data_IF_091211295355
#
_entry.id   IF_091211295355
#
_cell.length_a   1.000
_cell.length_b   1.000
_cell.length_c   1.000
_cell.angle_alpha   90.00
_cell.angle_beta   90.00
_cell.angle_gamma   90.00
#
_symmetry.space_group_name_H-M   'P 1'
#
loop_
_entity.id
_entity.type
_entity.pdbx_description
1 polymer ?
#
# COMPACT_ATOMS: atom_id res chain seq x y z
N UNK A 1 -5.50 23.89 -16.19
CA UNK A 1 -6.64 23.52 -14.72
C UNK A 1 -7.64 23.20 -15.04
N UNK A 2 -8.55 23.50 -16.12
CA UNK A 2 -9.65 22.80 -16.67
C UNK A 2 -9.28 21.61 -17.84
N UNK A 3 -7.85 21.57 -18.02
CA UNK A 3 -7.21 20.64 -18.73
C UNK A 3 -6.59 19.14 -18.02
N UNK A 4 -6.32 19.50 -16.42
CA UNK A 4 -5.76 18.57 -16.02
C UNK A 4 -6.62 17.63 -15.20
N UNK A 5 -7.74 18.04 -15.95
CA UNK A 5 -8.62 16.96 -15.12
C UNK A 5 -9.81 16.27 -15.98
N UNK A 6 -9.70 16.62 -17.18
CA UNK A 6 -10.10 16.14 -18.15
C UNK A 6 -9.12 15.06 -19.22
N UNK A 7 -8.19 14.83 -18.56
CA UNK A 7 -7.49 13.59 -18.90
C UNK A 7 -7.83 12.42 -18.63
N UNK A 8 -8.19 12.10 -17.58
CA UNK A 8 -8.33 11.28 -16.92
C UNK A 8 -9.83 9.89 -17.62
N UNK A 9 -10.33 10.78 -18.50
CA UNK A 9 -11.55 10.35 -18.88
C UNK A 9 -12.10 10.40 -20.49
N UNK A 10 -11.43 9.40 -20.76
CA UNK A 10 -11.87 9.32 -21.96
C UNK A 10 -10.61 7.90 -23.22
N UNK A 11 -11.36 6.56 -22.98
CA UNK A 11 -10.95 5.79 -24.44
C UNK A 11 -12.08 4.67 -24.63
N UNK A 12 -12.83 5.09 -25.38
CA UNK A 12 -13.45 4.15 -26.30
C UNK A 12 -15.10 5.02 -27.07
N UNK A 13 -14.54 4.86 -28.82
CA UNK A 13 -15.22 5.34 -28.89
C UNK A 13 -16.17 4.26 -30.12
N UNK A 14 -17.04 4.30 -31.62
CA UNK A 14 -17.07 5.64 -32.47
C UNK A 14 -18.61 5.99 -32.48
N UNK A 15 -19.40 6.86 -32.57
CA UNK A 15 -20.39 7.02 -33.46
C UNK A 15 -21.33 8.60 -34.31
N UNK A 16 -20.69 8.50 -35.00
CA UNK A 16 -20.98 10.40 -35.90
C UNK A 16 -21.62 11.39 -35.60
N UNK A 17 -20.95 12.35 -35.43
CA UNK A 17 -21.92 13.30 -37.06
C UNK A 17 -22.46 14.68 -36.20
N UNK A 18 -21.49 16.17 -35.77
CA UNK A 18 -22.04 17.10 -36.98
C UNK A 18 -23.11 18.01 -35.86
N UNK A 19 -23.04 19.42 -35.94
CA UNK A 19 -21.98 20.66 -35.43
C UNK A 19 -22.23 21.54 -35.11
N UNK A 20 -21.69 22.55 -34.37
CA UNK A 20 -21.05 23.87 -35.06
C UNK A 20 -20.24 24.63 -33.55
N UNK A 21 -19.62 25.57 -34.38
CA UNK A 21 -18.87 26.90 -33.74
C UNK A 21 -18.01 26.86 -32.49
N UNK A 22 -16.60 26.22 -32.74
CA UNK A 22 -15.41 27.00 -33.03
C UNK A 22 -15.35 28.09 -32.06
N UNK A 23 -14.66 27.88 -30.92
CA UNK A 23 -13.63 28.83 -30.86
C UNK A 23 -12.21 27.83 -30.76
N UNK A 24 -11.32 28.61 -31.51
CA UNK A 24 -9.55 28.11 -31.86
C UNK A 24 -8.55 28.07 -30.31
N UNK A 25 -8.12 26.88 -29.87
CA UNK A 25 -6.86 27.32 -29.01
C UNK A 25 -5.79 26.01 -29.60
N UNK A 26 -5.06 26.35 -29.70
CA UNK A 26 -4.02 25.35 -30.16
C UNK A 26 -3.72 24.67 -29.65
N UNK A 27 -2.95 23.14 -29.78
CA UNK A 27 -3.24 21.81 -29.01
C UNK A 27 -1.24 22.26 -28.03
N UNK A 28 -1.26 22.49 -27.22
CA UNK A 28 0.22 22.52 -26.48
C UNK A 28 0.66 21.02 -26.83
N UNK A 29 1.58 20.95 -27.21
CA UNK A 29 2.17 19.58 -27.09
C UNK A 29 3.48 19.44 -26.44
N UNK A 30 2.89 18.50 -25.28
CA UNK A 30 4.62 18.43 -24.43
C UNK A 30 4.92 16.73 -24.75
N UNK A 31 6.59 17.32 -25.65
CA UNK A 31 7.34 16.35 -26.37
C UNK A 31 8.35 15.41 -25.39
N UNK A 32 8.19 14.46 -24.68
CA UNK A 32 9.77 14.03 -24.32
C UNK A 32 10.80 13.77 -25.23
N UNK A 33 11.76 14.77 -24.59
CA UNK A 33 13.22 14.99 -25.51
C UNK A 33 13.36 13.06 -25.48
N UNK A 34 13.35 12.64 -26.52
CA UNK A 34 14.17 10.97 -26.67
C UNK A 34 15.59 11.18 -27.51
N UNK A 35 16.23 10.87 -26.15
CA UNK A 35 17.53 10.23 -25.90
C UNK A 35 17.72 8.57 -26.64
N UNK A 36 18.09 8.30 -27.56
CA UNK A 36 18.17 7.22 -28.23
C UNK A 36 18.79 6.42 -27.70
N UNK A 37 18.07 4.67 -27.85
CA UNK A 37 18.68 3.89 -28.11
C UNK A 37 19.19 2.87 -27.21
N UNK A 38 17.86 2.27 -26.11
CA UNK A 38 17.99 0.66 -26.71
C UNK A 38 16.89 0.55 -24.80
N UNK A 39 15.48 0.03 -25.56
CA UNK A 39 14.35 -0.55 -24.69
C UNK A 39 14.65 -0.78 -23.39
N UNK A 40 13.67 -0.59 -22.45
CA UNK A 40 13.68 -1.53 -21.45
C UNK A 40 12.64 -0.18 -20.05
N UNK A 41 11.27 -0.40 -19.77
CA UNK A 41 10.36 0.30 -18.75
C UNK A 41 11.58 -0.14 -17.42
N UNK A 42 11.42 0.60 -15.73
CA UNK A 42 9.97 1.91 -15.45
C UNK A 42 10.48 3.24 -14.66
N UNK A 43 10.47 3.75 -13.64
CA UNK A 43 10.13 3.02 -11.84
C UNK A 43 9.05 3.77 -11.19
N UNK A 44 8.45 3.23 -10.28
CA UNK A 44 8.02 2.78 -9.15
C UNK A 44 7.78 4.72 -8.52
N UNK A 45 6.47 4.97 -7.75
CA UNK A 45 6.55 6.03 -6.73
C UNK A 45 6.51 5.07 -5.31
N UNK A 46 7.63 5.26 -4.73
CA UNK A 46 7.53 4.86 -3.27
C UNK A 46 6.77 6.36 -2.24
N UNK A 47 6.09 5.77 -1.52
CA UNK A 47 5.31 6.85 -0.10
C UNK A 47 6.74 6.38 1.23
N UNK A 48 7.17 7.57 0.93
CA UNK A 48 7.88 8.46 2.44
C UNK A 48 7.07 9.56 3.08
N UNK A 49 6.45 9.14 4.29
CA UNK A 49 6.14 10.06 5.14
C UNK A 49 7.61 10.95 5.58
N UNK A 50 7.47 11.75 5.52
CA UNK A 50 8.73 13.03 5.63
C UNK A 50 8.02 13.94 6.24
N UNK A 51 8.64 14.64 7.96
CA UNK A 51 8.36 15.37 8.15
C UNK A 51 8.47 17.14 7.29
N UNK A 52 7.93 17.86 7.57
CA UNK A 52 8.39 19.92 7.09
C UNK A 52 9.82 20.25 7.28
N UNK A 53 9.67 20.25 6.13
CA UNK A 53 10.69 21.42 5.85
C UNK A 53 9.97 22.92 4.94
N UNK A 54 10.29 24.08 5.63
CA UNK A 54 10.12 25.52 4.97
C UNK A 54 11.44 25.51 4.17
N UNK A 55 11.08 25.69 2.97
CA UNK A 55 11.48 27.27 2.59
C UNK A 55 10.34 27.19 1.54
N UNK A 56 9.79 28.54 2.07
CA UNK A 56 9.20 29.28 0.39
C UNK A 56 9.28 29.22 -0.68
N UNK A 57 8.23 28.67 -1.50
CA UNK A 57 7.72 29.08 -2.95
C UNK A 57 6.35 29.21 -2.87
N UNK A 58 5.80 30.29 -3.47
CA UNK A 58 5.52 31.25 -3.71
C UNK A 58 3.66 31.16 -3.62
N UNK A 59 3.03 29.28 -4.23
CA UNK A 59 1.76 28.77 -4.37
C UNK A 59 2.23 27.94 -3.91
N UNK A 60 0.48 27.02 -3.06
CA UNK A 60 0.67 25.26 -2.74
C UNK A 60 -1.04 25.01 -3.05
N UNK A 61 -0.56 24.00 -3.65
CA UNK A 61 -2.10 23.54 -4.18
C UNK A 61 -2.65 22.70 -3.39
N UNK A 62 -4.11 22.87 -2.79
CA UNK A 62 -4.68 21.39 -1.58
C UNK A 62 -5.37 20.83 -3.30
N UNK A 63 -5.42 19.79 -2.73
CA UNK A 63 -6.33 18.79 -3.85
C UNK A 63 -6.96 18.02 -2.76
N UNK A 64 -8.51 18.22 -2.68
CA UNK A 64 -9.21 17.34 -1.86
C UNK A 64 -9.51 15.68 -3.01
N UNK A 65 -9.26 14.70 -2.23
CA UNK A 65 -9.13 13.27 -2.30
C UNK A 65 -11.00 13.44 -2.90
N UNK A 66 -10.63 12.16 -3.68
CA UNK A 66 -11.78 12.00 -4.82
C UNK A 66 -12.97 11.43 -4.02
N UNK A 67 -14.47 11.82 -4.53
CA UNK A 67 -15.51 11.54 -3.86
C UNK A 67 -16.14 12.64 -2.73
N UNK A 68 -15.19 13.98 -2.13
CA UNK A 68 -15.56 14.54 -1.69
C UNK A 68 -16.34 15.89 -2.18
N UNK A 69 -16.34 15.89 -3.59
CA UNK A 69 -17.35 16.68 -4.40
C UNK A 69 -18.62 16.07 -4.64
N UNK A 70 -19.35 16.93 -4.33
CA UNK A 70 -21.36 16.38 -4.78
C UNK A 70 -21.03 16.64 -6.20
N UNK A 71 -21.97 16.22 -6.97
CA UNK A 71 -21.88 15.50 -8.32
C UNK A 71 -22.40 16.96 -9.13
N UNK A 72 -22.06 18.11 -9.03
CA UNK A 72 -22.59 19.92 -9.33
C UNK A 72 -21.32 19.84 -9.90
N UNK A 73 -21.49 20.80 -10.90
CA UNK A 73 -20.57 21.80 -11.40
C UNK A 73 -19.77 22.76 -10.51
N UNK A 74 -18.48 22.41 -10.38
CA UNK A 74 -17.51 23.14 -9.84
C UNK A 74 -17.45 24.45 -10.38
N UNK A 75 -17.54 25.42 -9.56
CA UNK A 75 -17.58 26.87 -9.61
C UNK A 75 -16.31 27.60 -9.80
N UNK A 76 -15.68 28.41 -10.16
CA UNK A 76 -14.30 29.45 -10.33
C UNK A 76 -13.95 29.53 -8.66
N UNK A 77 -15.06 29.73 -8.08
CA UNK A 77 -14.57 30.12 -6.41
C UNK A 77 -14.13 28.73 -5.70
N UNK A 78 -14.53 27.70 -6.00
CA UNK A 78 -14.41 26.30 -5.69
C UNK A 78 -12.78 25.79 -5.90
N UNK A 79 -12.32 26.43 -6.94
CA UNK A 79 -10.66 26.24 -7.35
C UNK A 79 -10.03 27.18 -6.78
N UNK A 80 -11.08 28.47 -6.17
CA UNK A 80 -9.62 29.50 -5.87
C UNK A 80 -9.41 29.39 -4.09
N UNK A 81 -10.99 28.63 -3.47
CA UNK A 81 -10.83 28.08 -2.12
C UNK A 81 -9.27 27.08 -1.39
N UNK A 82 -8.93 26.55 -3.00
CA UNK A 82 -8.28 25.83 -2.85
C UNK A 82 -6.39 25.97 -2.86
N UNK A 83 -6.21 27.17 -3.96
CA UNK A 83 -4.82 27.73 -4.22
C UNK A 83 -4.74 28.39 -2.86
N UNK A 84 -3.79 28.29 -2.20
CA UNK A 84 -2.67 29.08 -0.98
C UNK A 84 -1.64 29.60 -1.68
N UNK A 85 -1.82 30.83 -0.76
CA UNK A 85 -0.88 31.69 -0.73
C UNK A 85 -0.14 31.90 0.46
N UNK A 86 1.23 31.44 0.80
CA UNK A 86 1.80 32.10 2.08
C UNK A 86 2.03 33.41 2.17
N UNK A 87 1.77 33.69 3.81
CA UNK A 87 1.52 34.88 4.04
C UNK A 87 3.65 35.26 4.52
N UNK A 88 3.82 36.48 3.96
CA UNK A 88 5.27 36.65 4.37
C UNK A 88 5.63 37.15 5.47
N UNK A 89 4.40 37.48 6.16
CA UNK A 89 4.72 38.00 7.57
C UNK A 89 4.53 37.39 8.45
N UNK A 90 3.54 35.98 8.39
CA UNK A 90 3.01 35.10 9.48
C UNK A 90 3.68 33.94 9.18
N UNK A 91 4.80 33.23 9.61
CA UNK A 91 4.64 31.66 9.18
C UNK A 91 3.77 30.63 9.95
N UNK A 92 3.16 30.01 8.86
CA UNK A 92 2.37 29.33 8.91
C UNK A 92 1.13 29.39 9.05
N UNK A 93 0.69 31.14 8.34
CA UNK A 93 -0.11 30.92 8.72
C UNK A 93 -0.54 31.58 6.10
N UNK A 94 -1.66 30.63 5.91
CA UNK A 94 -1.98 31.11 4.51
C UNK A 94 -2.99 31.52 4.45
N UNK A 95 -3.18 32.66 2.75
CA UNK A 95 -4.23 32.91 2.43
C UNK A 95 -4.97 32.29 1.27
N UNK A 96 -5.62 31.93 0.76
CA UNK A 96 -6.41 31.16 -0.25
C UNK A 96 -6.87 32.47 -1.04
N UNK A 97 -6.47 32.06 -2.59
CA UNK A 97 -6.20 33.26 -3.92
C UNK A 97 -7.80 33.73 -3.68
N UNK A 98 -9.06 33.16 -2.87
CA UNK A 98 -10.02 34.24 -2.65
C UNK A 98 -9.70 35.09 -1.49
N UNK A 99 -8.76 35.32 -1.01
CA UNK A 99 -8.75 35.97 0.01
C UNK A 99 -8.86 35.97 1.86
N UNK A 100 -9.47 34.22 1.68
CA UNK A 100 -9.41 33.39 3.14
C UNK A 100 -8.24 32.94 3.69
N UNK A 101 -8.42 33.25 5.14
CA UNK A 101 -7.36 33.14 6.34
C UNK A 101 -7.20 31.28 6.65
N UNK A 102 -6.30 30.62 6.21
CA UNK A 102 -5.45 29.07 6.63
C UNK A 102 -4.90 29.27 7.80
N UNK A 103 -4.62 28.18 8.97
CA UNK A 103 -3.31 27.95 9.39
C UNK A 103 -3.37 26.89 9.49
N UNK A 104 -1.96 26.52 10.04
CA UNK A 104 -1.20 25.40 9.92
C UNK A 104 -1.15 25.51 10.94
N UNK A 105 -1.69 24.07 11.95
CA UNK A 105 -1.98 23.54 13.08
C UNK A 105 -0.97 22.05 13.42
N UNK A 106 -0.81 21.51 15.06
CA UNK A 106 -0.48 20.33 14.98
C UNK A 106 -1.36 19.20 14.23
N UNK A 107 -2.48 19.23 14.22
CA UNK A 107 -3.62 18.49 13.94
C UNK A 107 -3.79 18.64 12.02
N UNK A 108 -3.17 19.57 11.77
CA UNK A 108 -3.57 19.88 10.59
C UNK A 108 -3.95 21.43 9.92
N UNK A 109 -4.75 21.55 8.54
CA UNK A 109 -4.67 22.85 8.13
C UNK A 109 -6.08 22.97 8.91
N UNK A 110 -6.15 24.73 9.07
CA UNK A 110 -7.29 25.02 10.11
C UNK A 110 -7.79 26.24 9.48
N UNK A 111 -9.33 26.30 8.92
CA UNK A 111 -9.57 26.88 8.22
C UNK A 111 -10.16 28.14 9.03
N UNK A 112 -9.61 29.36 8.88
CA UNK A 112 -10.22 30.91 10.16
C UNK A 112 -10.83 31.65 9.22
N UNK A 113 -10.25 32.92 8.89
CA UNK A 113 -11.44 33.91 9.16
C UNK A 113 -11.49 34.12 6.94
N UNK A 114 -13.28 34.22 6.63
CA UNK A 114 -13.42 34.28 5.30
C UNK A 114 -14.12 33.03 4.89
N UNK A 115 -14.01 31.68 6.07
CA UNK A 115 -14.82 30.74 5.57
C UNK A 115 -15.97 30.62 6.72
N UNK A 116 -16.97 29.72 5.77
CA UNK A 116 -18.18 29.83 5.89
C UNK A 116 -18.25 29.34 7.25
N UNK A 117 -17.46 27.77 7.90
CA UNK A 117 -17.54 27.49 9.27
C UNK A 117 -15.69 26.79 9.47
N UNK A 118 -15.20 27.16 10.89
CA UNK A 118 -14.39 26.82 10.98
C UNK A 118 -13.93 24.96 11.55
N UNK A 119 -13.08 24.87 10.59
CA UNK A 119 -12.83 23.17 10.53
C UNK A 119 -11.22 22.73 10.43
N UNK A 120 -10.75 21.54 10.62
CA UNK A 120 -9.55 20.96 10.68
C UNK A 120 -9.40 19.81 9.43
N UNK A 121 -8.40 19.87 8.31
CA UNK A 121 -8.82 19.21 7.06
C UNK A 121 -7.22 18.92 7.43
N UNK A 122 -6.88 17.59 7.19
CA UNK A 122 -5.74 16.78 7.31
C UNK A 122 -4.74 16.57 6.15
N UNK A 123 -3.78 16.94 5.71
CA UNK A 123 -2.96 17.08 4.86
C UNK A 123 -2.82 15.20 4.77
N UNK A 124 -2.94 14.69 3.67
CA UNK A 124 -3.05 12.92 3.50
C UNK A 124 -1.68 12.96 2.96
N UNK A 125 -1.32 13.49 2.09
CA UNK A 125 0.25 13.57 1.36
C UNK A 125 0.61 14.73 0.40
N UNK A 126 1.80 14.87 0.28
CA UNK A 126 2.32 16.18 -0.42
C UNK A 126 3.33 16.19 -1.44
N UNK A 127 3.36 16.48 -2.84
CA UNK A 127 4.07 16.56 -4.10
C UNK A 127 4.67 17.35 -4.78
N UNK A 128 5.67 17.95 -4.98
CA UNK A 128 6.21 18.90 -5.68
C UNK A 128 6.14 18.31 -7.09
N UNK A 129 5.75 19.51 -8.07
CA UNK A 129 5.62 19.23 -9.25
C UNK A 129 6.31 20.38 -9.90
N UNK A 130 6.16 20.50 -11.58
CA UNK A 130 7.37 21.29 -12.62
C UNK A 130 6.79 22.07 -12.95
N UNK A 131 6.77 23.19 -13.40
CA UNK A 131 6.02 24.11 -14.31
C UNK A 131 6.41 24.01 -15.46
N UNK A 132 5.94 24.26 -16.76
CA UNK A 132 6.21 24.31 -18.37
C UNK A 132 8.23 25.06 -18.30
N UNK A 133 7.66 25.88 -17.32
CA UNK A 133 9.02 27.22 -16.95
C UNK A 133 10.32 26.67 -15.94
N UNK A 134 10.28 25.30 -15.34
CA UNK A 134 10.94 24.44 -14.56
C UNK A 134 10.70 25.25 -12.82
N UNK A 135 9.41 25.37 -13.02
CA UNK A 135 9.36 26.54 -11.10
C UNK A 135 8.67 25.51 -10.77
N UNK A 136 9.02 25.05 -9.38
CA UNK A 136 9.06 24.03 -8.88
C UNK A 136 7.68 24.56 -7.78
N UNK A 137 6.19 24.16 -7.78
CA UNK A 137 4.86 24.12 -6.84
C UNK A 137 4.64 22.98 -5.95
N UNK A 138 4.08 23.39 -4.78
CA UNK A 138 3.64 21.74 -4.43
C UNK A 138 1.94 22.10 -4.22
N UNK A 139 1.85 20.37 -4.25
CA UNK A 139 0.39 19.88 -4.15
C UNK A 139 0.17 19.08 -3.06
N UNK A 140 -0.65 19.40 -1.84
CA UNK A 140 -0.63 18.55 -1.13
C UNK A 140 -2.33 17.95 -0.77
N UNK A 141 -2.57 16.69 -1.17
CA UNK A 141 -3.72 16.01 -0.95
C UNK A 141 -4.57 15.98 0.01
N UNK A 142 -5.82 16.56 0.22
CA UNK A 142 -6.60 16.77 1.48
C UNK A 142 -7.53 16.08 1.50
N UNK A 143 -7.66 15.79 3.05
CA UNK A 143 -8.97 14.26 3.51
C UNK A 143 -10.15 14.85 3.52
N UNK A 144 -10.48 16.12 3.04
CA UNK A 144 -12.04 17.01 2.85
C UNK A 144 -11.96 18.40 2.35
N UNK A 145 -13.08 18.76 2.15
CA UNK A 145 -12.96 19.76 1.26
C UNK A 145 -13.04 21.48 2.43
N UNK A 146 -11.71 22.64 1.82
CA UNK A 146 -12.28 23.47 2.93
C UNK A 146 -12.94 24.23 3.18
N UNK A 147 -13.94 24.16 2.60
CA UNK A 147 -15.58 24.99 2.10
C UNK A 147 -16.47 24.00 1.87
N UNK A 148 -17.65 23.75 2.33
CA UNK A 148 -18.93 22.86 1.87
C UNK A 148 -18.42 21.66 1.82
N UNK A 149 -19.13 20.58 0.49
CA UNK A 149 -19.23 19.34 1.01
C UNK A 149 -19.97 18.52 1.93
N UNK A 150 -19.97 16.93 2.18
CA UNK A 150 -20.75 16.82 3.06
C UNK A 150 -20.01 16.80 4.47
N UNK A 151 -20.42 17.41 5.70
CA UNK A 151 -20.68 17.03 6.49
C UNK A 151 -20.13 15.88 7.26
N UNK A 152 -20.62 14.57 6.90
CA UNK A 152 -20.32 13.62 6.68
C UNK A 152 -19.00 13.33 6.01
N UNK A 153 -17.50 13.56 6.75
CA UNK A 153 -16.04 12.97 6.60
C UNK A 153 -16.88 11.42 6.63
N UNK A 154 -17.18 11.08 5.81
CA UNK A 154 -16.54 9.41 5.64
C UNK A 154 -15.28 9.20 6.40
N UNK A 155 -14.76 8.69 7.30
CA UNK A 155 -13.55 9.02 7.92
C UNK A 155 -12.41 8.41 6.76
N UNK A 156 -10.95 9.14 7.12
CA UNK A 156 -10.15 8.59 5.80
C UNK A 156 -9.98 7.29 6.29
N UNK A 157 -10.70 6.69 5.55
CA UNK A 157 -11.11 5.51 5.26
C UNK A 157 -11.85 4.96 4.37
N UNK A 158 -11.50 4.53 3.03
CA UNK A 158 -10.85 4.06 2.27
C UNK A 158 -10.27 2.70 3.42
N UNK A 159 -11.37 2.02 4.23
CA UNK A 159 -11.17 1.23 5.12
C UNK A 159 -10.11 0.34 5.27
N UNK A 160 -8.61 0.67 5.76
CA UNK A 160 -7.49 -0.07 5.53
C UNK A 160 -8.20 -0.97 6.41
N UNK A 161 -8.43 -1.83 5.97
CA UNK A 161 -8.66 -3.38 6.28
C UNK A 161 -7.37 -4.03 6.93
N UNK A 162 -6.46 -3.94 7.97
CA UNK A 162 -5.33 -4.47 8.09
C UNK A 162 -5.39 -6.02 9.07
N UNK A 163 -6.62 -6.04 10.10
CA UNK A 163 -7.01 -6.94 10.95
C UNK A 163 -8.16 -7.78 10.66
N UNK A 164 -8.08 -8.80 11.31
CA UNK A 164 -9.42 -9.77 10.77
C UNK A 164 -10.15 -9.02 11.40
N UNK A 165 -10.73 -8.31 12.95
CA UNK A 165 -11.54 -7.76 13.66
C UNK A 165 -11.93 -6.44 12.48
N UNK A 166 -10.96 -5.59 11.95
CA UNK A 166 -11.98 -4.70 10.80
C UNK A 166 -12.32 -5.27 9.88
N UNK A 167 -11.90 -6.32 9.41
CA UNK A 167 -12.48 -7.38 7.75
C UNK A 167 -14.17 -7.86 8.68
N UNK A 168 -14.04 -8.43 9.55
CA UNK A 168 -14.80 -9.33 10.65
C UNK A 168 -16.60 -7.93 11.16
N UNK A 169 -15.75 -6.51 11.43
CA UNK A 169 -16.87 -5.26 11.87
C UNK A 169 -17.87 -5.01 10.15
N UNK A 170 -16.91 -4.85 9.33
CA UNK A 170 -16.94 -4.85 7.85
C UNK A 170 -17.97 -5.76 7.13
N UNK A 171 -17.74 -6.77 7.59
CA UNK A 171 -19.13 -8.07 7.19
C UNK A 171 -20.38 -8.00 8.09
N UNK A 172 -19.62 -8.00 9.11
CA UNK A 172 -20.75 -8.71 10.04
C UNK A 172 -21.58 -7.20 11.31
N UNK A 173 -21.27 -5.94 10.98
CA UNK A 173 -21.47 -4.98 12.45
C UNK A 173 -22.87 -5.18 11.85
N UNK A 174 -23.62 -4.39 13.14
CA UNK A 174 -24.84 -4.40 13.61
C UNK A 174 -26.13 -4.14 12.39
N UNK A 175 -25.54 -3.57 11.46
CA UNK A 175 -26.59 -3.65 10.48
C UNK A 175 -26.69 -4.80 8.74
N UNK A 176 -25.94 -5.69 9.37
CA UNK A 176 -26.24 -6.98 8.14
C UNK A 176 -27.15 -7.84 8.45
N UNK A 177 -27.61 -8.60 7.05
CA UNK A 177 -28.53 -9.92 7.93
C UNK A 177 -27.45 -10.84 8.67
N UNK A 178 -28.28 -11.55 9.57
CA UNK A 178 -27.44 -12.68 10.76
C UNK A 178 -27.67 -13.93 8.94
N UNK A 179 -28.86 -13.77 8.53
CA UNK A 179 -29.42 -14.92 7.64
C UNK A 179 -28.28 -15.15 6.54
N UNK A 180 -27.26 -13.86 6.27
CA UNK A 180 -25.97 -14.45 4.97
C UNK A 180 -25.08 -14.53 6.00
N UNK A 181 -24.97 -14.14 6.91
CA UNK A 181 -23.71 -14.27 7.85
C UNK A 181 -23.60 -16.00 7.81
N UNK A 182 -24.91 -16.78 8.54
CA UNK A 182 -25.00 -18.17 8.95
C UNK A 182 -24.90 -19.01 7.13
N UNK A 183 -25.44 -18.27 6.40
CA UNK A 183 -25.25 -18.96 4.99
C UNK A 183 -23.54 -18.88 4.66
N UNK A 184 -23.13 -18.02 4.75
CA UNK A 184 -21.21 -18.02 4.95
C UNK A 184 -20.21 -18.99 5.65
N UNK A 185 -21.04 -19.34 7.03
CA UNK A 185 -20.68 -19.42 7.89
C UNK A 185 -21.11 -21.48 7.60
N UNK A 186 -22.09 -21.86 7.27
CA UNK A 186 -22.37 -23.06 6.86
C UNK A 186 -21.54 -23.56 5.74
N UNK A 187 -20.97 -22.51 4.59
CA UNK A 187 -20.37 -22.89 3.55
C UNK A 187 -18.88 -23.62 3.96
N UNK A 188 -18.12 -22.32 4.86
CA UNK A 188 -17.01 -22.59 5.76
C UNK A 188 -16.79 -23.78 6.42
N UNK A 189 -18.19 -24.19 7.25
CA UNK A 189 -18.20 -25.54 7.81
C UNK A 189 -18.07 -26.72 6.40
N UNK A 190 -18.93 -26.71 5.35
CA UNK A 190 -18.91 -27.45 4.83
C UNK A 190 -17.79 -27.71 4.06
N UNK A 191 -16.95 -26.73 3.67
CA UNK A 191 -15.54 -26.99 3.41
C UNK A 191 -14.67 -27.52 4.59
N UNK A 192 -14.85 -26.89 5.84
CA UNK A 192 -14.09 -27.81 6.86
C UNK A 192 -13.98 -29.06 7.13
N UNK A 193 -15.48 -29.86 7.38
CA UNK A 193 -15.46 -30.97 7.12
C UNK A 193 -15.39 -32.19 5.62
N UNK A 194 -15.43 -31.33 4.68
CA UNK A 194 -14.75 -31.76 3.35
C UNK A 194 -13.69 -32.75 3.95
N UNK A 195 -13.78 -34.35 3.92
CA UNK A 195 -12.79 -35.35 3.74
C UNK A 195 -11.40 -35.03 2.64
N UNK A 196 -11.56 -34.03 2.07
CA UNK A 196 -10.40 -33.97 0.82
C UNK A 196 -9.33 -33.10 1.34
N UNK A 197 -8.49 -35.08 1.02
CA UNK A 197 -7.24 -34.52 0.76
C UNK A 197 -6.42 -34.17 -0.61
N UNK A 198 -6.30 -32.62 -0.30
CA UNK A 198 -5.34 -32.20 -1.60
C UNK A 198 -4.12 -32.61 -1.86
N UNK A 199 -4.03 -33.06 -3.32
CA UNK A 199 -2.67 -33.80 -3.81
C UNK A 199 -1.97 -32.79 -4.17
N UNK A 200 -2.45 -31.60 -4.49
CA UNK A 200 -1.29 -30.21 -5.27
C UNK A 200 -1.62 -29.23 -4.61
N UNK A 201 -0.73 -28.72 -4.55
CA UNK A 201 -1.15 -26.68 -4.44
C UNK A 201 -2.38 -26.19 -5.29
N UNK A 202 -2.01 -26.81 -6.33
CA UNK A 202 -3.38 -25.99 -7.00
C UNK A 202 -5.01 -26.61 -6.99
N UNK A 203 -4.77 -27.77 -6.52
CA UNK A 203 -6.13 -28.40 -5.73
C UNK A 203 -6.94 -27.70 -4.95
N UNK A 204 -5.71 -27.39 -3.52
CA UNK A 204 -5.82 -25.94 -2.79
C UNK A 204 -6.78 -24.97 -2.79
N UNK A 205 -5.84 -24.34 -3.79
CA UNK A 205 -5.97 -22.88 -4.66
C UNK A 205 -7.26 -22.94 -5.39
N UNK A 206 -7.77 -23.83 -5.83
CA UNK A 206 -8.82 -24.24 -7.05
C UNK A 206 -10.16 -24.11 -5.73
N UNK A 207 -10.32 -25.03 -4.72
CA UNK A 207 -11.51 -24.95 -3.93
C UNK A 207 -11.61 -24.19 -2.93
N UNK A 208 -10.72 -23.63 -2.62
CA UNK A 208 -10.44 -22.49 -1.52
C UNK A 208 -10.95 -21.03 -2.74
N UNK A 209 -10.75 -21.00 -4.31
CA UNK A 209 -11.44 -20.00 -4.76
C UNK A 209 -13.06 -20.10 -5.24
N UNK A 210 -12.98 -21.54 -5.42
CA UNK A 210 -14.93 -21.65 -5.13
C UNK A 210 -15.23 -21.50 -4.23
N UNK A 211 -14.77 -21.39 -2.87
CA UNK A 211 -15.35 -21.20 -1.51
C UNK A 211 -15.71 -19.84 -1.22
N UNK A 212 -14.81 -19.25 -1.94
CA UNK A 212 -14.49 -17.33 -1.98
C UNK A 212 -15.55 -17.15 -2.62
N UNK A 213 -15.52 -17.79 -4.12
CA UNK A 213 -16.69 -16.92 -4.90
C UNK A 213 -18.00 -17.70 -4.17
N UNK A 214 -18.16 -18.36 -3.53
CA UNK A 214 -20.03 -19.07 -3.22
C UNK A 214 -19.90 -18.09 -2.47
N UNK A 215 -18.86 -17.91 -1.18
CA UNK A 215 -19.43 -16.57 0.27
C UNK A 215 -19.78 -15.03 -0.64
N UNK A 216 -18.94 -14.78 -1.51
CA UNK A 216 -19.13 -13.48 -2.04
C UNK A 216 -20.68 -13.29 -2.69
N UNK A 217 -20.76 -14.48 -3.80
CA UNK A 217 -22.25 -15.09 -4.21
C UNK A 217 -23.22 -14.46 -3.23
N UNK A 218 -23.04 -14.94 -1.68
CA UNK A 218 -23.95 -15.03 -0.49
C UNK A 218 -24.00 -13.40 -0.30
N UNK A 219 -23.03 -13.00 -0.02
CA UNK A 219 -23.14 -11.58 0.62
C UNK A 219 -23.43 -10.44 -0.32
N UNK A 220 -23.36 -10.75 -2.04
CA UNK A 220 -24.07 -9.97 -3.03
C UNK A 220 -25.42 -10.48 -3.56
N UNK A 221 -26.23 -11.04 -2.01
CA UNK A 221 -27.75 -11.44 -2.35
C UNK A 221 -28.10 -10.63 -1.49
N UNK A 222 -27.05 -10.03 -0.30
CA UNK A 222 -27.79 -9.07 1.06
C UNK A 222 -28.16 -7.97 0.01
N UNK A 223 -29.14 -7.79 0.62
CA UNK A 223 -29.33 -6.07 0.05
C UNK A 223 -28.60 -4.99 0.77
N UNK A 224 -28.09 -4.76 1.97
CA UNK A 224 -27.18 -3.83 2.63
C UNK A 224 -26.21 -4.26 1.87
N UNK A 225 -25.26 -4.94 1.61
CA UNK A 225 -23.93 -5.23 1.31
C UNK A 225 -24.12 -4.40 -0.10
N UNK A 226 -25.00 -5.22 -1.30
CA UNK A 226 -25.07 -4.97 -2.10
C UNK A 226 -25.64 -3.42 -2.86
N UNK A 227 -25.91 -2.85 -1.94
CA UNK A 227 -26.24 -1.57 -2.03
C UNK A 227 -24.86 -0.63 -1.15
N UNK A 228 -23.98 -0.73 -0.64
CA UNK A 228 -23.50 -0.63 -0.17
C UNK A 228 -22.10 -0.60 -1.17
N UNK A 229 -21.86 -1.53 -1.79
CA UNK A 229 -20.84 -2.08 -2.82
C UNK A 229 -21.14 -1.18 -4.31
N UNK A 230 -22.52 -0.91 -4.39
CA UNK A 230 -22.96 0.00 -5.52
C UNK A 230 -22.89 1.04 -5.60
N UNK A 231 -22.47 1.83 -4.27
CA UNK A 231 -22.45 3.27 -4.30
C UNK A 231 -21.00 3.83 -4.84
N UNK A 232 -19.95 2.71 -4.18
CA UNK A 232 -18.57 3.26 -4.42
C UNK A 232 -18.04 2.15 -5.16
N UNK A 233 -16.90 2.19 -5.71
CA UNK A 233 -15.74 0.47 -5.84
C UNK A 233 -14.95 0.78 -5.12
N UNK A 234 -14.74 1.68 -4.30
CA UNK A 234 -13.58 1.41 -2.93
C UNK A 234 -14.47 0.32 -2.21
N UNK A 235 -15.65 0.37 -2.00
CA UNK A 235 -16.68 -0.49 -0.74
C UNK A 235 -16.41 -2.03 -1.61
N UNK A 236 -17.10 -1.87 -2.89
CA UNK A 236 -16.40 -3.52 -3.55
C UNK A 236 -15.16 -4.46 -3.58
N UNK A 237 -14.14 -3.10 -3.53
CA UNK A 237 -12.64 -4.07 -3.47
C UNK A 237 -12.45 -4.26 -1.79
N UNK A 238 -12.91 -3.13 -0.68
CA UNK A 238 -13.19 -3.71 0.67
C UNK A 238 -14.24 -4.74 0.93
N UNK A 239 -15.07 -5.15 0.53
CA UNK A 239 -15.74 -6.13 0.56
C UNK A 239 -15.33 -7.36 0.17
N UNK A 240 -14.57 -7.32 -1.24
CA UNK A 240 -13.53 -8.60 -0.99
C UNK A 240 -12.37 -9.27 -0.33
N UNK A 241 -11.91 -7.97 -0.04
CA UNK A 241 -10.78 -8.16 0.98
C UNK A 241 -11.02 -8.80 2.54
N UNK A 242 -12.42 -8.24 3.08
CA UNK A 242 -12.96 -8.41 3.80
C UNK A 242 -13.28 -9.81 4.26
N UNK A 243 -14.28 -10.05 2.99
CA UNK A 243 -14.60 -11.94 3.03
C UNK A 243 -13.44 -12.65 2.95
N UNK A 244 -12.77 -12.12 1.88
CA UNK A 244 -10.96 -13.36 2.12
C UNK A 244 -10.43 -13.16 3.79
N UNK A 245 -10.13 -12.63 3.84
CA UNK A 245 -9.59 -12.54 5.39
C UNK A 245 -10.63 -13.26 6.49
N UNK A 246 -11.83 -12.90 6.06
CA UNK A 246 -12.68 -13.58 7.15
C UNK A 246 -12.53 -15.42 6.45
N UNK A 247 -12.88 -15.50 5.23
CA UNK A 247 -12.77 -17.05 4.97
C UNK A 247 -11.79 -17.63 5.35
N UNK A 248 -10.49 -16.39 4.85
CA UNK A 248 -9.29 -17.38 4.88
C UNK A 248 -8.78 -17.73 6.64
N UNK A 249 -9.23 -16.90 7.57
CA UNK A 249 -8.98 -17.22 9.21
C UNK A 249 -9.59 -18.12 9.58
N UNK A 250 -10.93 -18.67 9.36
CA UNK A 250 -11.37 -19.76 9.74
C UNK A 250 -10.78 -21.32 8.80
N UNK A 251 -10.53 -21.03 7.85
CA UNK A 251 -10.01 -22.27 6.97
C UNK A 251 -8.31 -22.35 6.95
N UNK A 252 -7.53 -21.54 8.02
CA UNK A 252 -6.18 -21.65 7.50
C UNK A 252 -5.92 -22.46 8.34
N UNK A 253 -6.28 -23.16 9.56
CA UNK A 253 -5.53 -24.53 9.97
C UNK A 253 -5.63 -25.28 9.26
N UNK A 254 -6.94 -26.19 8.49
CA UNK A 254 -6.86 -27.18 7.20
C UNK A 254 -5.84 -26.70 6.31
N UNK A 255 -5.84 -25.38 6.00
CA UNK A 255 -5.01 -24.91 4.13
C UNK A 255 -3.73 -25.22 4.70
N UNK A 256 -3.20 -24.71 6.06
CA UNK A 256 -1.93 -24.10 6.26
C UNK A 256 -1.09 -25.41 5.85
N UNK A 257 -2.13 -26.36 7.33
CA UNK A 257 -1.47 -27.75 7.05
C UNK A 257 -1.12 -28.41 6.41
N UNK A 258 -2.15 -28.40 5.15
CA UNK A 258 -1.95 -29.12 3.88
C UNK A 258 -0.98 -28.59 3.16
N UNK A 259 -0.98 -27.59 3.26
CA UNK A 259 0.35 -27.01 2.20
C UNK A 259 1.63 -26.56 2.71
N UNK A 260 1.83 -26.63 3.86
CA UNK A 260 3.25 -27.02 4.35
C UNK A 260 3.28 -28.41 4.53
N UNK A 261 2.81 -29.38 4.49
CA UNK A 261 2.72 -31.00 4.12
C UNK A 261 3.16 -30.86 2.41
N UNK A 262 2.69 -30.10 1.41
CA UNK A 262 2.97 -30.14 0.08
C UNK A 262 4.67 -29.74 0.51
N UNK A 263 4.55 -28.42 0.55
CA UNK A 263 5.75 -27.70 0.77
C UNK A 263 7.59 -28.57 1.35
N UNK A 264 7.24 -29.52 2.66
CA UNK A 264 8.22 -29.78 3.58
C UNK A 264 9.26 -29.92 2.83
N UNK A 265 9.24 -30.61 1.28
CA UNK A 265 10.33 -30.92 0.75
C UNK A 265 11.35 -29.59 0.47
N UNK A 266 10.60 -28.70 -0.04
CA UNK A 266 11.29 -27.19 -0.56
C UNK A 266 11.60 -26.75 0.42
N UNK A 267 10.64 -26.43 1.65
CA UNK A 267 11.35 -25.89 2.77
C UNK A 267 12.56 -26.49 3.61
N UNK A 268 12.77 -28.00 3.90
CA UNK A 268 13.33 -28.48 4.46
C UNK A 268 15.25 -28.16 3.19
N UNK A 269 15.06 -28.21 2.23
CA UNK A 269 16.45 -27.87 1.60
C UNK A 269 16.33 -26.46 1.72
N UNK A 270 15.45 -25.30 1.66
CA UNK A 270 15.86 -24.11 2.40
C UNK A 270 16.49 -24.12 3.93
N UNK A 271 15.74 -24.82 4.84
CA UNK A 271 16.52 -24.88 6.49
C UNK A 271 17.72 -25.28 6.21
N UNK A 272 18.07 -26.21 5.45
CA UNK A 272 19.45 -26.61 5.33
C UNK A 272 19.77 -25.78 4.78
N UNK A 273 19.94 -24.76 3.73
CA UNK A 273 20.78 -23.78 3.66
C UNK A 273 21.17 -22.30 4.15
N UNK A 274 19.67 -22.53 5.19
CA UNK A 274 19.85 -21.25 6.32
C UNK A 274 21.03 -21.57 7.54
N UNK A 275 20.93 -22.79 8.10
CA UNK A 275 21.49 -23.26 8.44
C UNK A 275 23.11 -23.22 8.50
N UNK A 276 23.31 -23.70 7.01
CA UNK A 276 25.09 -23.87 6.55
C UNK A 276 25.43 -22.29 6.80
N UNK A 277 24.43 -20.92 6.28
CA UNK A 277 24.58 -19.94 6.62
C UNK A 277 24.41 -19.48 7.86
N UNK A 278 24.56 -19.95 9.16
CA UNK A 278 24.02 -19.47 10.05
C UNK A 278 25.41 -18.68 10.77
N UNK A 279 26.35 -18.79 10.07
CA UNK A 279 27.40 -18.22 10.90
C UNK A 279 27.44 -16.52 10.19
N UNK A 280 26.69 -16.25 9.17
CA UNK A 280 26.35 -15.19 8.31
C UNK A 280 26.62 -14.10 9.02
N UNK A 281 27.32 -12.71 8.79
CA UNK A 281 27.47 -11.65 9.63
C UNK A 281 26.98 -10.60 8.50
N UNK A 282 26.27 -9.56 9.42
CA UNK A 282 26.05 -8.25 9.02
C UNK A 282 26.92 -7.25 7.77
N UNK A 283 28.45 -7.87 8.45
CA UNK A 283 29.63 -7.06 7.64
C UNK A 283 29.69 -8.04 6.47
N UNK A 284 29.20 -9.35 6.28
CA UNK A 284 29.77 -10.16 5.28
C UNK A 284 28.65 -9.91 4.19
N UNK A 285 27.75 -8.77 4.16
CA UNK A 285 26.27 -8.21 3.16
C UNK A 285 27.07 -7.18 2.77
N UNK A 286 28.42 -6.42 2.95
CA UNK A 286 28.37 -4.88 1.93
C UNK A 286 27.47 -4.18 2.02
N UNK A 287 26.38 -4.45 3.65
CA UNK A 287 25.49 -3.29 3.57
C UNK A 287 25.77 -1.81 4.71
N UNK A 288 25.63 -0.88 4.26
CA UNK A 288 25.62 0.35 4.77
C UNK A 288 24.85 0.25 6.43
N UNK A 289 26.21 0.70 8.00
CA UNK A 289 25.68 0.31 9.05
C UNK A 289 24.28 0.73 9.30
N UNK A 290 24.46 2.29 9.35
CA UNK A 290 22.88 2.67 9.76
C UNK A 290 22.14 1.69 9.25
N UNK A 291 21.76 0.83 8.48
CA UNK A 291 20.39 0.04 8.59
C UNK A 291 20.67 -0.91 9.39
N UNK A 292 21.66 -1.34 9.48
CA UNK A 292 21.93 -2.59 10.18
C UNK A 292 21.68 -2.81 11.71
N UNK A 293 21.50 -1.60 12.23
CA UNK A 293 20.74 -1.62 13.82
C UNK A 293 19.48 -1.82 14.07
N UNK A 294 18.17 -1.63 12.68
CA UNK A 294 17.38 -2.03 12.92
C UNK A 294 17.04 -3.41 12.84
N UNK A 295 18.09 -4.28 12.07
CA UNK A 295 17.62 -5.68 11.25
C UNK A 295 17.08 -6.56 13.42
N UNK A 296 17.62 -6.70 14.35
CA UNK A 296 16.80 -7.08 15.25
C UNK A 296 15.73 -6.67 15.94
N UNK A 297 14.83 -5.56 15.34
CA UNK A 297 13.86 -5.29 15.21
C UNK A 297 12.64 -5.81 14.25
N UNK A 298 13.59 -5.71 13.24
CA UNK A 298 12.61 -6.43 11.93
C UNK A 298 12.66 -7.94 11.78
N UNK A 299 13.86 -8.70 12.84
CA UNK A 299 13.75 -10.00 12.80
C UNK A 299 12.33 -10.74 13.69
N UNK A 300 12.57 -9.33 14.95
CA UNK A 300 10.98 -9.61 15.78
C UNK A 300 10.16 -9.33 14.98
N UNK A 301 9.85 -8.48 14.25
CA UNK A 301 8.34 -8.59 13.42
C UNK A 301 8.05 -9.88 12.48
N UNK A 302 9.11 -10.53 11.76
CA UNK A 302 9.31 -11.90 11.64
C UNK A 302 8.75 -13.20 12.40
N UNK A 303 9.51 -12.82 13.18
CA UNK A 303 9.36 -14.13 14.09
C UNK A 303 7.65 -14.25 14.83
N UNK A 304 6.55 -13.75 14.20
CA UNK A 304 5.21 -13.67 14.68
C UNK A 304 4.52 -14.59 13.59
N UNK A 305 5.53 -14.39 12.03
CA UNK A 305 5.10 -14.56 11.27
C UNK A 305 3.89 -15.25 10.86
N UNK A 306 4.40 -16.54 11.43
CA UNK A 306 3.53 -18.48 11.70
C UNK A 306 2.45 -18.26 12.64
N UNK A 307 2.16 -17.11 13.32
CA UNK A 307 1.29 -16.72 14.60
C UNK A 307 0.25 -16.29 13.69
N UNK A 308 0.32 -15.47 12.52
CA UNK A 308 -1.11 -15.31 11.79
C UNK A 308 -1.76 -16.16 10.78
N UNK A 309 -2.53 -15.71 10.81
CA UNK A 309 -4.13 -17.14 10.51
C UNK A 309 -4.07 -16.49 8.53
N UNK A 310 -4.40 -15.15 8.62
CA UNK A 310 -4.42 -14.80 6.84
C UNK A 310 -3.38 -14.01 6.33
N UNK A 311 -3.31 -14.31 4.90
CA UNK A 311 -2.49 -13.89 4.06
C UNK A 311 -2.43 -12.49 4.04
N UNK A 312 -3.68 -11.59 4.62
CA UNK A 312 -3.30 -10.01 4.67
C UNK A 312 -2.27 -10.14 5.84
N UNK A 313 -2.89 -10.45 7.15
CA UNK A 313 -2.23 -10.32 8.18
C UNK A 313 -0.32 -10.68 7.81
N UNK A 314 -0.35 -11.67 7.26
CA UNK A 314 0.91 -12.31 7.11
C UNK A 314 1.66 -11.11 6.18
N UNK A 315 1.22 -10.74 5.39
CA UNK A 315 1.45 -9.66 4.62
C UNK A 315 2.26 -8.47 5.11
N UNK A 316 1.09 -7.75 6.19
CA UNK A 316 1.21 -6.73 7.08
C UNK A 316 2.32 -7.13 7.59
N UNK A 317 2.71 -8.14 7.96
CA UNK A 317 4.05 -8.57 8.92
C UNK A 317 5.28 -8.39 8.20
N UNK A 318 5.11 -8.62 6.77
CA UNK A 318 6.41 -8.63 6.00
C UNK A 318 6.73 -6.97 5.82
N UNK A 319 5.68 -6.39 5.77
CA UNK A 319 5.20 -5.02 5.32
C UNK A 319 5.63 -4.08 6.63
N UNK A 320 6.07 -4.56 7.96
CA UNK A 320 6.35 -4.02 9.16
C UNK A 320 7.51 -4.19 8.76
N UNK A 321 8.39 -5.69 8.66
CA UNK A 321 9.75 -5.59 8.84
C UNK A 321 10.21 -5.37 7.70
N UNK A 322 10.28 -4.69 6.64
CA UNK A 322 10.56 -3.70 5.72
C UNK A 322 10.42 -2.32 6.30
N UNK A 323 9.44 -1.92 6.76
CA UNK A 323 9.11 -0.67 7.51
C UNK A 323 10.32 -0.48 8.28
N UNK A 324 10.52 -1.47 8.92
CA UNK A 324 12.06 -1.32 10.25
C UNK A 324 12.94 -1.45 10.02
N UNK A 325 13.33 -2.14 8.64
CA UNK A 325 14.88 -1.76 8.11
C UNK A 325 15.40 -0.24 7.50
N UNK A 326 13.93 0.18 7.10
CA UNK A 326 14.16 1.28 6.08
C UNK A 326 13.67 2.54 6.75
N UNK A 327 13.67 2.43 7.70
CA UNK A 327 13.22 3.86 8.94
C UNK A 327 14.74 4.06 9.35
N UNK A 328 15.19 5.49 9.28
CA UNK A 328 16.33 5.91 9.73
C UNK A 328 16.03 6.14 11.34
N UNK A 329 17.66 5.46 11.58
CA UNK A 329 17.66 5.66 13.50
C UNK A 329 17.53 6.69 14.33
N UNK A 330 17.23 6.42 15.41
CA UNK A 330 16.47 7.61 16.18
C UNK A 330 17.79 8.60 16.33
N UNK A 331 19.30 8.34 16.18
CA UNK A 331 20.26 8.90 16.72
C UNK A 331 20.24 10.11 15.44
N UNK A 332 19.95 9.38 14.31
CA UNK A 332 20.18 10.26 12.71
C UNK A 332 19.18 11.18 12.60
N UNK A 333 17.45 10.95 13.31
CA UNK A 333 16.51 12.08 13.47
C UNK A 333 17.16 13.08 14.07
N UNK A 334 18.02 13.11 15.56
CA UNK A 334 18.44 14.32 16.52
C UNK A 334 19.56 14.88 16.05
N UNK A 335 20.57 14.24 14.69
CA UNK A 335 21.89 14.85 14.43
C UNK A 335 21.83 16.09 13.08
N UNK A 336 20.90 15.21 12.27
CA UNK A 336 20.46 16.18 10.90
C UNK A 336 19.28 16.17 11.06
N UNK A 337 19.41 17.85 10.86
CA UNK A 337 17.83 17.73 10.85
C UNK A 337 17.29 18.07 8.92
N UNK A 338 17.38 16.82 8.74
CA UNK A 338 17.28 16.56 7.34
C UNK A 338 16.68 15.23 6.93
N UNK A 339 16.74 14.50 5.99
CA UNK A 339 15.94 13.14 5.50
C UNK A 339 17.35 12.28 5.69
N UNK A 340 17.23 11.05 6.37
CA UNK A 340 18.18 10.32 6.64
C UNK A 340 18.80 9.22 5.24
N UNK A 341 20.02 8.79 4.76
CA UNK A 341 20.00 8.38 3.48
C UNK A 341 19.21 7.47 3.16
N UNK A 342 18.69 7.94 2.00
CA UNK A 342 17.65 7.12 1.36
C UNK A 342 17.92 5.66 1.04
N UNK A 343 17.61 4.29 1.61
CA UNK A 343 17.37 3.23 1.25
C UNK A 343 17.57 2.95 -0.21
N UNK A 344 18.37 2.20 -0.95
CA UNK A 344 18.24 1.88 -2.65
C UNK A 344 17.69 0.15 -2.47
N UNK A 345 17.62 -0.24 -3.06
CA UNK A 345 17.31 -1.81 -3.68
C UNK A 345 18.46 -2.33 -3.40
N UNK A 346 19.70 -2.31 -3.91
CA UNK A 346 21.27 -2.79 -3.49
C UNK A 346 21.71 -2.56 -1.93
N UNK A 347 20.89 -1.67 -1.15
CA UNK A 347 20.69 -1.88 0.20
C UNK A 347 19.69 -2.96 1.10
N UNK A 348 18.36 -3.18 0.51
CA UNK A 348 17.52 -3.37 0.74
C UNK A 348 17.68 -4.79 0.97
N UNK A 349 18.30 -5.95 -0.72
CA UNK A 349 18.22 -6.96 -0.79
C UNK A 349 18.99 -7.92 -0.14
N UNK A 350 20.15 -7.23 0.31
CA UNK A 350 21.37 -8.14 1.11
C UNK A 350 20.93 -8.34 2.80
N UNK A 351 19.98 -6.93 2.81
CA UNK A 351 19.44 -7.07 4.57
C UNK A 351 18.07 -7.84 4.59
N UNK A 352 17.24 -7.78 3.70
CA UNK A 352 16.44 -9.15 3.33
C UNK A 352 17.03 -10.41 3.48
N UNK A 353 18.02 -11.02 2.37
CA UNK A 353 18.65 -12.38 2.36
C UNK A 353 19.46 -12.37 4.10
N UNK A 354 19.63 -11.84 5.01
CA UNK A 354 20.41 -11.51 6.30
C UNK A 354 19.02 -12.16 7.24
N UNK A 355 17.57 -11.42 6.77
CA UNK A 355 16.38 -11.59 8.19
C UNK A 355 15.90 -12.67 7.30
N UNK A 356 15.94 -13.59 6.23
CA UNK A 356 15.52 -14.77 5.56
C UNK A 356 16.75 -15.92 6.27
N UNK A 357 17.89 -15.72 6.93
CA UNK A 357 18.92 -16.48 7.16
C UNK A 357 18.76 -16.89 8.84
N UNK A 358 17.72 -15.23 9.23
CA UNK A 358 18.48 -14.96 10.96
C UNK A 358 16.95 -15.39 11.09
N UNK A 359 15.49 -15.09 10.49
CA UNK A 359 14.42 -15.23 11.10
C UNK A 359 14.41 -16.70 11.45
N UNK A 360 14.66 -17.81 11.13
CA UNK A 360 14.52 -19.56 11.85
C UNK A 360 13.40 -19.71 11.51
N UNK A 361 12.49 -19.00 10.43
CA UNK A 361 11.33 -19.36 9.94
C UNK A 361 11.26 -20.55 9.42
N UNK A 362 10.86 -21.80 9.72
CA UNK A 362 10.49 -22.96 9.01
C UNK A 362 10.39 -23.68 7.54
N UNK A 363 9.08 -22.64 7.14
CA UNK A 363 8.07 -22.83 6.21
C UNK A 363 8.02 -21.82 5.98
N UNK A 364 8.72 -21.12 4.93
CA UNK A 364 9.12 -20.43 4.89
C UNK A 364 8.48 -19.65 2.87
N UNK A 365 8.83 -21.18 2.13
CA UNK A 365 8.11 -21.48 1.08
C UNK A 365 6.36 -21.57 1.11
N UNK A 366 5.94 -22.52 2.34
CA UNK A 366 4.33 -22.40 1.96
C UNK A 366 4.31 -21.17 2.68
N UNK A 367 4.47 -20.31 3.53
CA UNK A 367 3.85 -18.95 3.44
C UNK A 367 3.81 -17.97 2.43
N UNK A 368 5.35 -18.22 1.27
CA UNK A 368 5.12 -17.42 0.46
C UNK A 368 4.04 -17.47 -0.76
N UNK A 369 4.18 -18.83 -0.79
CA UNK A 369 2.71 -19.53 -1.56
C UNK A 369 1.51 -19.15 -1.19
N UNK A 370 1.01 -19.21 0.66
CA UNK A 370 -0.21 -18.94 0.92
C UNK A 370 -0.78 -17.16 0.85
N UNK A 371 0.91 -16.42 0.56
CA UNK A 371 0.47 -15.16 0.72
C UNK A 371 0.14 -14.68 -1.00
N UNK A 372 0.96 -15.53 -1.97
CA UNK A 372 0.81 -15.57 -3.58
C UNK A 372 -0.60 -15.58 -4.03
N UNK A 373 -0.96 -17.29 -3.26
CA UNK A 373 -2.12 -17.89 -4.15
C UNK A 373 -3.03 -17.59 -3.53
N UNK A 374 -3.58 -17.59 -2.27
CA UNK A 374 -4.87 -17.23 -1.50
C UNK A 374 -5.11 -15.93 -1.44
N UNK A 375 -4.61 -14.83 -2.62
CA UNK A 375 -5.47 -13.96 -2.25
C UNK A 375 -6.32 -13.38 -4.05
N UNK A 376 -7.27 -13.91 -3.69
CA UNK A 376 -8.67 -13.91 -4.40
C UNK A 376 -8.87 -12.23 -4.68
N UNK A 377 -9.11 -11.94 -3.79
CA UNK A 377 -9.46 -10.22 -4.04
C UNK A 377 -8.06 -9.75 -4.59
N UNK A 378 -8.62 -9.37 -5.78
CA UNK A 378 -7.54 -8.47 -6.83
C UNK A 378 -7.11 -6.82 -6.41
N UNK A 379 -6.32 -6.76 -4.77
CA UNK A 379 -6.21 -5.58 -4.58
C UNK A 379 -4.51 -5.82 -5.11
N UNK A 380 -5.08 -4.86 -6.97
CA UNK A 380 -3.42 -5.21 -7.70
C UNK A 380 -2.60 -4.22 -7.29
N UNK A 381 -1.27 -4.98 -7.91
CA UNK A 381 -0.19 -3.60 -7.99
C UNK A 381 -0.02 -3.03 -6.57
N UNK A 382 0.12 -2.94 -5.60
CA UNK A 382 0.24 -1.99 -4.83
C UNK A 382 1.71 -2.38 -3.75
N UNK A 383 2.14 -1.65 -2.91
CA UNK A 383 3.54 -2.12 -1.80
C UNK A 383 3.46 -3.59 -1.32
N UNK A 384 2.52 -4.31 -1.50
CA UNK A 384 2.68 -5.56 -0.98
C UNK A 384 3.04 -6.48 -2.06
N UNK A 385 2.61 -5.92 -3.36
CA UNK A 385 3.60 -6.90 -4.66
C UNK A 385 5.01 -6.60 -4.56
N UNK A 386 5.57 -5.21 -3.83
CA UNK A 386 6.69 -4.87 -3.86
C UNK A 386 7.75 -5.63 -2.68
N UNK A 387 6.82 -5.98 -1.97
CA UNK A 387 7.24 -6.91 -0.31
C UNK A 387 7.42 -8.33 -0.71
N UNK A 388 6.76 -8.77 -1.44
CA UNK A 388 6.47 -10.58 -1.52
C UNK A 388 7.47 -10.72 -2.73
N UNK A 389 7.75 -10.06 -3.85
CA UNK A 389 8.67 -9.87 -4.35
C UNK A 389 10.31 -9.90 -4.01
N UNK A 390 10.53 -8.96 -3.02
CA UNK A 390 11.48 -8.86 -2.62
C UNK A 390 11.88 -9.67 -1.52
N UNK A 391 10.69 -10.47 -0.34
CA UNK A 391 11.35 -11.19 -0.08
C UNK A 391 11.30 -12.85 -0.93
N UNK A 392 10.37 -12.97 -1.99
CA UNK A 392 10.82 -13.78 -3.19
C UNK A 392 11.86 -14.00 -3.60
N UNK A 393 12.98 -12.87 -3.64
CA UNK A 393 14.03 -13.10 -4.38
C UNK A 393 15.10 -13.03 -3.30
N UNK A 394 15.10 -12.90 -1.90
CA UNK A 394 15.91 -13.02 -1.05
C UNK A 394 15.63 -14.70 -0.52
N UNK A 395 14.25 -15.51 -0.65
CA UNK A 395 14.29 -16.35 -0.58
C UNK A 395 15.02 -17.31 -2.09
N UNK A 396 14.96 -16.70 -2.90
CA UNK A 396 15.36 -17.67 -3.94
C UNK A 396 16.95 -17.77 -4.17
N UNK A 397 17.41 -16.36 -3.91
CA UNK A 397 19.24 -15.74 -3.49
C UNK A 397 19.63 -16.75 -2.24
N UNK A 398 18.73 -17.29 -0.93
CA UNK A 398 19.23 -18.11 -0.09
C UNK A 398 19.35 -19.57 -0.69
N UNK A 399 18.58 -19.94 -1.27
CA UNK A 399 18.40 -21.34 -2.46
C UNK A 399 18.75 -21.53 -3.08
N UNK A 400 19.65 -20.94 -4.10
CA UNK A 400 20.30 -21.04 -5.14
C UNK A 400 21.73 -20.89 -4.86
N UNK A 401 22.13 -20.92 -3.06
CA UNK A 401 23.40 -20.88 -2.56
C UNK A 401 24.17 -20.06 -3.11
N UNK A 402 23.95 -19.02 -3.86
CA UNK A 402 24.73 -17.58 -4.24
C UNK A 402 25.41 -17.36 -3.48
N UNK A 403 25.43 -17.13 -2.17
CA UNK A 403 25.89 -16.83 -0.80
C UNK A 403 27.31 -17.72 -0.62
N UNK A 404 27.29 -18.67 -1.05
CA UNK A 404 28.58 -19.75 -1.02
C UNK A 404 29.66 -18.66 -1.84
N UNK A 405 29.13 -18.41 -2.75
CA UNK A 405 30.28 -17.33 -3.71
C UNK A 405 31.02 -16.58 -2.92
N UNK A 406 30.44 -15.78 -2.20
CA UNK A 406 30.97 -14.98 -1.37
C UNK A 406 32.28 -15.20 -0.86
N UNK A 407 33.36 -14.71 -1.01
CA UNK A 407 35.13 -14.89 -0.22
C UNK A 407 34.64 -15.08 0.99
N UNK A 408 34.05 -16.00 1.44
CA UNK A 408 34.16 -16.18 2.99
C UNK A 408 35.64 -16.22 3.17
N UNK A 409 36.57 -15.07 4.14
CA UNK A 409 37.74 -14.95 4.31
C UNK A 409 38.31 -16.05 4.37
N UNK A 410 39.19 -16.39 3.21
CA UNK A 410 40.93 -17.32 3.41
C UNK A 410 41.58 -16.49 4.36
N UNK A 411 41.73 -16.75 5.29
CA UNK A 411 42.10 -16.07 7.19
C UNK A 411 42.28 -17.24 7.43
N UNK A 412 42.26 -18.72 6.64
CA UNK A 412 42.88 -20.06 7.83
C UNK A 412 44.10 -20.22 6.73
N UNK A 413 45.27 -19.34 6.35
CA UNK A 413 46.73 -19.75 6.69
C UNK A 413 47.42 -18.48 6.94
N UNK A 414 47.90 -18.37 8.00
CA UNK A 414 49.07 -17.69 8.60
C UNK A 414 49.10 -17.57 10.11
N UNK A 415 49.26 -18.80 10.62
CA UNK A 415 50.31 -18.84 11.86
C UNK A 415 50.27 -20.47 12.50
#
# INVERSE_FOLDING_TARGET
MRQLLCEFHETEGPRDRISANRWSARPMVARPMVYGGTSIAPPDLNFSLVDFPLPLTSEEICVPRTGVFVRHSLTQKDFENHILQADEEHAGVFTTLNGKELQITADGLTTRKGFDTERIVHVLFEETFYNDSDDSFKVACIDRLLEGGTDIVEDPVQTCLETVDDCTEFLLGHKHSKASQQQVDDKIQAFLDSHEQFQSTRTIIDANSDLFTRTMQIALKDSVLRKLVRQNKSHMENLKVAMETYVMNEVSSKVLKQLIQLMASEDSKLNKTTRNLSDLQVRDLQVRQEFAVNLPRARRELSILNQYSTPLEKLHCLRKAVATITQPGYRDKLQLGGTGPAMSSDDLLPLLIFLVVKSEIPNWLANLTYMQQFRFANFGHGEFGFYLASFEAAIEHVRSGSLSALPLGVLMDLA
#
